data_IF_847896200339
#
_entry.id   IF_847896200339
#
_cell.length_a   1.000
_cell.length_b   1.000
_cell.length_c   1.000
_cell.angle_alpha   90.00
_cell.angle_beta   90.00
_cell.angle_gamma   90.00
#
_symmetry.space_group_name_H-M   'P 1'
#
loop_
_entity.id
_entity.type
_entity.pdbx_description
1 polymer ?
#
# COMPACT_ATOMS: atom_id res chain seq x y z
N UNK A 1 -11.82 16.18 -1.18
CA UNK A 1 -10.71 16.60 -0.76
C UNK A 1 -9.89 14.87 -1.09
N UNK A 2 -8.80 14.71 -1.46
CA UNK A 2 -7.97 13.55 -2.01
C UNK A 2 -7.14 13.13 -0.65
N UNK A 3 -7.07 12.20 0.28
CA UNK A 3 -6.78 11.43 1.41
C UNK A 3 -5.31 10.48 1.35
N UNK A 4 -4.58 10.93 1.75
CA UNK A 4 -3.01 10.55 1.74
C UNK A 4 -3.24 9.14 2.37
N UNK A 5 -2.66 7.86 2.15
CA UNK A 5 -2.07 6.82 2.66
C UNK A 5 -2.76 6.12 3.96
N UNK A 6 -2.27 7.19 4.77
CA UNK A 6 -2.64 7.38 6.28
C UNK A 6 -4.10 7.50 6.53
N UNK A 7 -4.55 8.39 6.06
CA UNK A 7 -6.32 8.62 6.02
C UNK A 7 -7.33 7.73 5.53
N UNK A 8 -6.58 6.97 4.06
CA UNK A 8 -7.67 6.19 3.39
C UNK A 8 -7.96 4.51 3.89
N UNK A 9 -6.64 4.26 5.15
CA UNK A 9 -6.98 3.12 5.61
C UNK A 9 -8.28 2.51 6.07
N UNK A 10 -9.15 3.47 7.07
CA UNK A 10 -10.29 2.70 7.67
C UNK A 10 -11.61 2.11 6.04
N UNK A 11 -10.89 3.16 5.05
CA UNK A 11 -11.80 2.71 3.77
C UNK A 11 -11.48 1.60 3.39
N UNK A 12 -10.23 1.30 3.33
CA UNK A 12 -9.70 0.16 2.80
C UNK A 12 -9.87 -1.19 3.35
N UNK A 13 -10.19 -1.32 4.83
CA UNK A 13 -10.15 -2.04 6.18
C UNK A 13 -11.29 -2.35 6.17
N UNK A 14 -12.38 -1.46 5.77
CA UNK A 14 -14.31 -1.50 5.55
C UNK A 14 -14.24 -2.32 4.89
N UNK A 15 -13.81 -2.53 3.22
CA UNK A 15 -13.85 -2.75 2.50
C UNK A 15 -13.14 -4.71 2.78
N UNK A 16 -12.22 -4.63 2.64
CA UNK A 16 -11.80 -5.83 3.59
C UNK A 16 -12.43 -6.49 4.41
N UNK A 17 -13.10 -5.99 5.17
CA UNK A 17 -14.10 -6.51 6.13
C UNK A 17 -14.91 -7.16 5.99
N UNK A 18 -16.17 -6.37 5.04
CA UNK A 18 -17.08 -7.02 4.24
C UNK A 18 -17.19 -7.29 2.78
N UNK A 19 -16.12 -7.56 2.69
CA UNK A 19 -16.22 -8.71 1.55
C UNK A 19 -15.64 -10.01 1.59
N UNK A 20 -16.41 -10.42 0.84
CA UNK A 20 -15.32 -12.18 0.86
C UNK A 20 -14.71 -12.32 0.36
N UNK A 21 -14.73 -11.86 -1.54
CA UNK A 21 -13.89 -11.78 -2.67
C UNK A 21 -13.34 -10.27 -2.75
N UNK A 22 -12.23 -9.68 -3.46
CA UNK A 22 -12.49 -7.96 -3.60
C UNK A 22 -11.22 -7.44 -4.12
N UNK A 23 -10.97 -6.81 -5.24
CA UNK A 23 -9.83 -6.87 -6.12
C UNK A 23 -10.42 -4.92 -6.03
N UNK A 24 -9.27 -4.14 -5.53
CA UNK A 24 -9.95 -3.12 -5.56
C UNK A 24 -8.61 -2.21 -5.53
N UNK A 25 -8.54 -0.85 -6.23
CA UNK A 25 -7.30 0.22 -6.48
C UNK A 25 -8.12 1.15 -5.63
N UNK A 26 -6.94 1.84 -4.90
CA UNK A 26 -7.55 3.10 -4.07
C UNK A 26 -6.37 3.98 -4.53
N UNK A 27 -6.78 5.28 -5.05
CA UNK A 27 -6.33 6.43 -5.61
C UNK A 27 -5.58 7.06 -4.30
N UNK A 28 -4.24 7.99 -4.44
CA UNK A 28 -4.31 8.98 -3.21
C UNK A 28 -3.05 9.79 -3.48
N UNK A 29 -2.78 11.10 -3.19
CA UNK A 29 -1.88 11.90 -3.74
C UNK A 29 -0.53 11.24 -3.75
N UNK A 30 -0.39 10.06 -2.65
CA UNK A 30 0.97 9.52 -2.88
C UNK A 30 1.47 8.08 -3.41
N UNK A 31 -0.15 7.62 -3.75
CA UNK A 31 -0.25 6.80 -4.67
C UNK A 31 -0.96 6.11 -5.03
N UNK A 32 -1.02 4.67 -5.58
CA UNK A 32 -2.32 3.79 -5.84
C UNK A 32 -2.31 2.69 -4.89
N UNK A 33 -2.63 2.57 -3.80
CA UNK A 33 -3.12 1.37 -2.91
C UNK A 33 -3.79 0.11 -3.85
N UNK A 34 -3.43 -1.04 -3.92
CA UNK A 34 -4.51 -1.96 -4.02
C UNK A 34 -4.56 -3.02 -3.38
N UNK A 35 -5.79 -3.59 -3.35
CA UNK A 35 -5.85 -4.78 -2.66
C UNK A 35 -6.93 -5.83 -3.00
N UNK A 36 -6.05 -6.82 -3.08
CA UNK A 36 -7.08 -8.41 -3.10
C UNK A 36 -7.28 -9.33 -1.91
N UNK A 37 -8.47 -9.79 -1.78
CA UNK A 37 -8.58 -11.21 -1.42
C UNK A 37 -9.59 -12.40 -1.46
N UNK A 38 -9.62 -13.30 -1.36
CA UNK A 38 -9.75 -14.49 -1.89
C UNK A 38 -10.76 -15.63 -0.53
N UNK A 39 -10.95 -16.08 -0.61
CA UNK A 39 -11.49 -17.12 0.61
C UNK A 39 -10.17 -17.33 1.47
N UNK A 40 -9.10 -17.50 0.76
CA UNK A 40 -7.89 -18.48 1.38
C UNK A 40 -6.97 -17.65 2.08
N UNK A 41 -6.88 -15.91 1.18
CA UNK A 41 -5.64 -15.17 1.51
C UNK A 41 -5.97 -13.90 0.88
N UNK A 42 -5.30 -13.05 1.37
CA UNK A 42 -5.04 -11.22 0.58
C UNK A 42 -3.91 -11.16 0.55
N UNK A 43 -3.72 -9.85 -0.33
CA UNK A 43 -2.61 -9.07 -0.12
C UNK A 43 -3.11 -7.59 -0.56
N UNK A 44 -1.87 -6.87 -0.31
CA UNK A 44 -1.78 -5.32 -0.38
C UNK A 44 -0.65 -5.15 -1.11
N UNK A 45 -0.37 -4.19 -1.80
CA UNK A 45 0.93 -3.16 -2.01
C UNK A 45 0.48 -1.83 -2.48
N UNK A 46 1.64 -0.78 -2.67
CA UNK A 46 1.36 0.53 -3.08
C UNK A 46 2.10 0.46 -4.13
N UNK A 47 1.59 1.45 -5.42
CA UNK A 47 2.69 2.02 -6.59
C UNK A 47 2.04 2.99 -6.58
N UNK A 48 3.41 4.13 -7.70
CA UNK A 48 3.30 5.52 -7.74
C UNK A 48 2.57 5.78 -8.39
N UNK A 49 2.39 6.77 -8.92
CA UNK A 49 1.02 7.85 -9.26
C UNK A 49 1.81 7.30 -10.96
N UNK A 50 2.62 6.58 -11.42
CA UNK A 50 3.48 6.44 -12.97
C UNK A 50 2.98 5.06 -12.73
N UNK A 51 2.06 4.08 -11.81
CA UNK A 51 2.17 2.45 -12.05
C UNK A 51 3.13 1.76 -11.67
N UNK A 52 4.51 2.48 -11.54
CA UNK A 52 5.90 1.24 -10.96
C UNK A 52 5.26 1.18 -9.62
N UNK A 53 5.50 -0.45 -9.40
CA UNK A 53 5.71 -0.72 -8.18
C UNK A 53 6.34 -0.12 -6.58
N UNK A 54 5.71 0.48 -6.32
CA UNK A 54 6.71 0.78 -4.29
C UNK A 54 6.90 -0.96 -3.82
N UNK A 55 5.96 -1.19 -3.26
CA UNK A 55 6.07 -2.21 -2.56
C UNK A 55 4.77 -3.06 -2.72
N UNK A 56 5.00 -4.08 -2.73
CA UNK A 56 3.88 -5.72 -2.37
C UNK A 56 4.38 -6.52 -1.39
N UNK A 57 4.06 -7.60 -0.83
CA UNK A 57 4.22 -8.78 -0.45
C UNK A 57 4.64 -9.50 -1.30
N UNK A 58 5.74 -10.35 -1.69
CA UNK A 58 6.07 -11.50 -2.20
C UNK A 58 5.27 -12.52 -1.95
N UNK A 59 4.64 -12.87 -1.13
CA UNK A 59 3.61 -13.69 -0.81
C UNK A 59 2.33 -13.35 -0.28
N UNK A 60 0.96 -13.89 -0.61
CA UNK A 60 0.25 -13.51 -0.02
C UNK A 60 0.26 -13.46 1.59
N UNK A 61 -0.96 -12.86 1.91
CA UNK A 61 -0.95 -13.08 3.76
C UNK A 61 -2.38 -13.95 3.48
N UNK A 62 -2.11 -15.36 4.90
CA UNK A 62 -3.28 -15.62 5.26
C UNK A 62 -4.39 -14.83 5.66
N UNK A 63 -5.41 -15.74 5.61
CA UNK A 63 -6.67 -14.56 6.30
C UNK A 63 -6.28 -15.17 7.79
N UNK A 64 -5.84 -15.88 8.49
CA UNK A 64 -5.36 -15.35 9.89
C UNK A 64 -4.80 -14.63 10.06
N UNK A 65 -4.09 -14.07 9.58
CA UNK A 65 -2.91 -12.98 9.68
C UNK A 65 -3.75 -11.50 9.47
N UNK A 66 -3.61 -10.67 10.35
CA UNK A 66 -4.24 -9.36 10.73
C UNK A 66 -3.87 -7.94 9.85
N UNK A 67 -5.20 -7.56 9.09
CA UNK A 67 -5.37 -6.70 8.03
C UNK A 67 -3.49 -5.43 8.43
N UNK A 68 -4.16 -5.07 10.04
CA UNK A 68 -3.16 -4.41 10.79
C UNK A 68 -1.55 -4.69 10.23
N UNK A 69 -1.46 -5.87 10.44
CA UNK A 69 0.28 -6.23 9.92
C UNK A 69 0.18 -5.92 8.65
N UNK A 70 -0.10 -6.39 7.81
CA UNK A 70 -0.21 -6.16 6.66
C UNK A 70 0.26 -4.50 6.11
N UNK A 71 -1.22 -3.31 6.73
CA UNK A 71 -0.98 -1.63 6.40
C UNK A 71 0.23 -1.34 6.96
N UNK A 72 0.64 -2.30 8.16
CA UNK A 72 1.63 -1.74 8.25
C UNK A 72 3.52 -1.94 8.11
N UNK A 73 3.30 -3.16 7.59
CA UNK A 73 4.08 -3.83 6.19
C UNK A 73 4.65 -2.63 5.10
N UNK A 74 3.32 -2.47 4.46
CA UNK A 74 3.17 -1.46 3.80
C UNK A 74 3.69 -0.11 3.81
N UNK A 75 3.02 0.72 4.91
CA UNK A 75 3.48 1.68 5.31
C UNK A 75 4.70 2.28 5.76
N UNK A 76 5.48 1.03 6.09
CA UNK A 76 6.73 1.07 6.67
C UNK A 76 7.28 0.82 5.32
N UNK A 77 7.34 -0.02 4.50
CA UNK A 77 8.38 0.01 3.19
C UNK A 77 7.84 1.50 2.32
N UNK A 78 6.71 2.26 1.95
CA UNK A 78 6.64 3.40 1.52
C UNK A 78 7.60 4.08 2.54
N UNK A 79 7.31 4.61 3.42
CA UNK A 79 8.44 5.36 3.91
C UNK A 79 9.95 5.25 4.05
N UNK A 80 9.86 3.59 3.80
CA UNK A 80 11.48 3.93 3.55
C UNK A 80 11.58 4.29 2.25
N UNK A 81 11.27 3.92 1.18
CA UNK A 81 10.68 4.34 -0.27
C UNK A 81 11.02 5.78 -0.36
N UNK A 82 10.26 6.38 0.63
CA UNK A 82 10.30 7.89 0.35
C UNK A 82 11.89 8.71 0.61
N UNK A 83 12.41 7.84 2.25
CA UNK A 83 13.28 8.79 2.34
C UNK A 83 14.16 8.47 1.58
N UNK A 84 14.73 7.47 0.45
CA UNK A 84 15.46 7.06 -0.78
C UNK A 84 15.35 7.88 -1.56
N UNK A 85 14.20 8.31 -1.80
CA UNK A 85 13.63 9.17 -2.92
C UNK A 85 14.21 10.74 -2.78
N UNK A 86 14.32 10.51 -1.56
CA UNK A 86 14.48 12.65 -0.87
C UNK A 86 16.11 11.87 -1.11
N UNK A 87 16.74 11.31 -0.26
CA UNK A 87 18.32 11.25 -0.67
C UNK A 87 18.94 11.23 -2.64
N UNK A 88 18.26 10.31 -2.70
CA UNK A 88 18.77 10.58 -4.40
C UNK A 88 18.58 11.71 -5.00
N UNK A 89 17.34 12.59 -4.42
CA UNK A 89 17.25 13.96 -5.43
C UNK A 89 18.07 15.14 -4.98
N UNK A 90 18.69 14.69 -3.50
CA UNK A 90 19.17 15.81 -2.87
C UNK A 90 20.88 15.60 -3.85
N UNK A 91 21.33 14.15 -3.63
CA UNK A 91 22.42 13.93 -4.41
C UNK A 91 22.60 14.45 -5.71
N UNK A 92 21.81 13.92 -6.66
CA UNK A 92 21.81 14.85 -7.45
C UNK A 92 21.39 16.30 -7.77
N UNK A 93 21.26 17.30 -6.65
CA UNK A 93 20.88 18.47 -7.08
C UNK A 93 22.01 19.06 -6.47
N UNK A 94 23.10 18.07 -5.91
CA UNK A 94 24.55 18.78 -5.36
C UNK A 94 25.63 18.19 -5.99
N UNK A 95 25.64 17.28 -6.56
CA UNK A 95 26.12 16.69 -7.33
C UNK A 95 25.82 16.83 -9.38
#
# INVERSE_FOLDING_TARGET
MEKNIKEIKETIKADFVNSRAVIKNYETPDGTIYMTKTIEHFNIGIMDNYGALIWANDSNYSLTEDFETAWSDMVKNYSDYEVERLRKEIENKWF
#
